data_IF_639697130520
#
_entry.id   IF_639697130520
#
_cell.length_a   1.000
_cell.length_b   1.000
_cell.length_c   1.000
_cell.angle_alpha   90.00
_cell.angle_beta   90.00
_cell.angle_gamma   90.00
#
_symmetry.space_group_name_H-M   'P 1'
#
loop_
_entity.id
_entity.type
_entity.pdbx_description
1 polymer ?
#
# COMPACT_ATOMS: atom_id res chain seq x y z
N UNK A 1 -21.32 -9.07 4.22
CA UNK A 1 -20.69 -8.61 5.53
C UNK A 1 -19.55 -7.59 5.27
N UNK A 2 -19.08 -6.47 5.82
CA UNK A 2 -18.39 -5.48 5.71
C UNK A 2 -16.77 -5.74 6.47
N UNK A 3 -15.91 -6.12 5.90
CA UNK A 3 -14.84 -6.64 6.39
C UNK A 3 -13.99 -5.77 6.53
N UNK A 4 -13.23 -5.15 7.87
CA UNK A 4 -12.39 -4.17 8.57
C UNK A 4 -11.60 -4.42 8.75
N UNK A 5 -10.44 -4.40 8.71
CA UNK A 5 -8.80 -4.99 9.03
C UNK A 5 -8.39 -3.57 10.05
N UNK A 6 -7.64 -3.89 10.66
CA UNK A 6 -6.58 -3.26 11.23
C UNK A 6 -5.57 -2.75 11.33
N UNK A 7 -4.50 -1.56 11.05
CA UNK A 7 -3.57 -1.06 10.64
C UNK A 7 -2.67 -0.90 11.90
N UNK A 8 -1.40 -1.23 12.22
CA UNK A 8 -0.78 -2.71 11.79
C UNK A 8 -0.91 -3.54 11.22
N UNK A 9 -1.34 -4.34 10.58
CA UNK A 9 -1.56 -5.40 10.16
C UNK A 9 -1.09 -6.73 10.87
N UNK A 10 -1.54 -7.97 11.20
CA UNK A 10 -0.94 -9.25 11.53
C UNK A 10 -0.88 -10.25 10.72
N UNK A 11 -0.08 -11.01 10.31
CA UNK A 11 -0.18 -12.00 9.83
C UNK A 11 -0.98 -12.66 10.20
N UNK A 12 -1.92 -13.27 11.09
CA UNK A 12 -2.75 -14.09 11.04
C UNK A 12 -4.20 -13.45 10.20
N UNK A 13 -4.20 -12.23 10.31
CA UNK A 13 -5.21 -11.27 9.54
C UNK A 13 -4.88 -11.53 8.08
N UNK A 14 -3.52 -10.88 7.79
CA UNK A 14 -3.24 -11.57 6.20
C UNK A 14 -3.82 -12.67 5.91
N UNK A 15 -3.64 -13.74 5.83
CA UNK A 15 -3.61 -15.46 5.75
C UNK A 15 -5.65 -15.68 5.57
N UNK A 16 -6.51 -14.48 6.15
CA UNK A 16 -7.72 -14.94 6.47
C UNK A 16 -7.95 -14.12 4.73
N UNK A 17 -7.13 -13.40 4.10
CA UNK A 17 -7.71 -12.25 3.05
C UNK A 17 -7.46 -12.76 1.76
N UNK A 18 -8.41 -12.96 1.09
CA UNK A 18 -8.32 -13.58 -0.42
C UNK A 18 -8.08 -12.75 -1.32
N UNK A 19 -7.63 -13.00 -2.71
CA UNK A 19 -7.54 -12.09 -4.07
C UNK A 19 -9.10 -11.91 -4.18
N UNK A 20 -10.24 -10.58 -4.38
CA UNK A 20 -10.89 -10.41 -4.97
C UNK A 20 -11.84 -9.87 -3.38
N UNK A 21 -11.28 -9.58 -2.64
CA UNK A 21 -12.15 -9.29 -1.52
C UNK A 21 -11.95 -7.56 -1.48
N UNK A 22 -13.38 -7.79 -1.04
CA UNK A 22 -13.31 -5.96 -0.61
C UNK A 22 -12.98 -6.11 1.12
N UNK A 23 -12.31 -5.02 1.32
CA UNK A 23 -11.94 -4.51 2.64
C UNK A 23 -11.70 -2.82 3.03
N UNK A 24 -12.37 -3.18 4.17
CA UNK A 24 -11.95 -1.56 4.66
C UNK A 24 -10.61 -1.22 5.67
N UNK A 25 -10.26 -0.52 5.51
CA UNK A 25 -9.00 -0.47 6.29
C UNK A 25 -8.82 0.77 7.63
N UNK A 26 -8.88 0.51 8.85
CA UNK A 26 -8.89 1.38 10.01
C UNK A 26 -7.34 1.23 10.77
N UNK A 27 -6.98 2.30 11.34
CA UNK A 27 -5.90 2.59 11.83
C UNK A 27 -4.58 3.52 11.25
N UNK A 28 -3.83 3.02 11.71
CA UNK A 28 -2.41 4.11 11.36
C UNK A 28 -1.65 3.33 9.73
N UNK A 29 -1.52 3.77 8.69
CA UNK A 29 -0.38 3.97 7.56
C UNK A 29 0.04 4.48 7.22
N UNK A 30 1.38 4.30 6.38
CA UNK A 30 2.47 5.10 5.46
C UNK A 30 1.99 5.80 4.55
N UNK A 31 2.36 6.59 3.69
CA UNK A 31 2.49 6.98 2.32
C UNK A 31 4.29 6.88 2.11
N UNK A 32 4.84 6.11 0.47
CA UNK A 32 5.83 6.28 -0.01
C UNK A 32 5.85 6.15 -1.34
N UNK A 33 6.21 7.37 -1.81
CA UNK A 33 5.95 7.12 -3.53
C UNK A 33 7.48 6.56 -4.01
N UNK A 34 8.01 6.90 -5.35
CA UNK A 34 9.41 6.57 -5.76
C UNK A 34 10.58 7.01 -5.45
N UNK A 35 10.66 8.58 -4.80
CA UNK A 35 11.74 9.12 -4.39
C UNK A 35 12.10 8.49 -2.95
N UNK A 36 11.07 8.72 -2.28
CA UNK A 36 10.74 7.58 -0.72
C UNK A 36 11.44 6.23 -0.83
N UNK A 37 11.19 5.50 -1.65
CA UNK A 37 11.64 4.13 -1.94
C UNK A 37 12.93 4.04 -2.25
N UNK A 38 13.37 4.65 -3.23
CA UNK A 38 14.73 5.38 -3.39
C UNK A 38 15.49 5.09 -2.46
N UNK A 39 15.27 6.50 -1.64
CA UNK A 39 15.83 6.49 -0.46
C UNK A 39 16.20 5.80 0.78
N UNK A 40 14.62 4.98 0.80
CA UNK A 40 14.39 3.75 1.91
C UNK A 40 15.68 2.61 1.56
N UNK A 41 16.29 2.01 -0.18
CA UNK A 41 16.07 1.45 -0.31
C UNK A 41 18.06 1.69 -0.27
N UNK A 42 18.36 2.60 -0.89
CA UNK A 42 19.60 3.20 -0.52
C UNK A 42 20.12 3.18 1.08
N UNK A 43 19.14 3.43 1.83
CA UNK A 43 19.87 3.59 3.26
C UNK A 43 19.89 2.30 3.80
N UNK A 44 18.74 0.64 3.35
CA UNK A 44 19.40 -0.39 3.39
C UNK A 44 20.87 -0.82 2.33
N UNK A 45 21.11 -0.07 1.57
CA UNK A 45 22.64 -0.55 1.00
C UNK A 45 23.47 -0.21 1.90
N UNK A 46 22.99 0.95 2.48
CA UNK A 46 24.24 1.47 3.11
C UNK A 46 24.37 1.37 4.85
N UNK A 47 23.64 0.07 5.29
CA UNK A 47 23.30 -0.51 6.39
C UNK A 47 22.50 0.23 7.34
N UNK A 48 22.32 1.36 6.26
CA UNK A 48 21.59 2.26 7.83
C UNK A 48 19.62 2.36 8.13
N UNK A 49 19.57 2.14 9.61
CA UNK A 49 18.22 2.40 9.25
C UNK A 49 16.94 2.99 9.13
N UNK A 50 15.90 2.54 8.46
CA UNK A 50 14.97 3.44 7.86
C UNK A 50 14.38 4.16 8.72
N UNK A 51 13.69 5.38 8.23
CA UNK A 51 13.09 6.26 9.49
C UNK A 51 12.27 6.24 9.57
N UNK A 52 11.59 5.07 9.54
CA UNK A 52 10.07 4.62 10.06
C UNK A 52 10.27 2.79 10.24
N UNK A 53 9.68 2.54 10.95
CA UNK A 53 9.18 1.14 11.26
C UNK A 53 8.24 0.27 10.48
N UNK A 54 8.70 -0.19 9.66
CA UNK A 54 7.74 -1.12 8.57
C UNK A 54 6.99 -2.03 9.24
N UNK A 55 7.90 -2.49 10.07
CA UNK A 55 7.19 -4.19 10.49
C UNK A 55 5.31 -4.07 10.63
N UNK A 56 4.67 -5.05 9.99
CA UNK A 56 3.32 -5.29 9.83
C UNK A 56 2.69 -4.04 9.51
N UNK A 57 3.47 -2.92 9.25
CA UNK A 57 2.74 -1.09 8.49
C UNK A 57 2.70 -2.08 6.96
N UNK A 58 1.19 -0.94 7.25
CA UNK A 58 0.82 -0.83 5.02
C UNK A 58 1.58 0.41 4.59
N UNK A 59 2.09 -0.06 3.39
CA UNK A 59 2.45 1.95 2.50
C UNK A 59 1.67 1.84 1.64
N UNK A 60 0.96 3.02 1.58
CA UNK A 60 0.26 4.17 0.56
C UNK A 60 1.25 4.42 -0.62
N UNK A 61 1.07 3.86 -1.66
CA UNK A 61 1.51 4.38 -2.94
C UNK A 61 1.08 5.48 -3.39
N UNK A 62 0.83 6.76 -2.47
CA UNK A 62 0.55 8.15 -2.72
C UNK A 62 1.06 9.72 -2.62
N UNK A 63 1.09 10.62 -3.31
CA UNK A 63 1.60 11.64 -3.38
C UNK A 63 0.56 12.56 -3.30
N UNK A 64 -0.07 13.06 -2.00
CA UNK A 64 -1.17 14.45 -2.02
C UNK A 64 -1.36 15.33 -2.65
N UNK A 65 -1.77 15.77 -3.21
CA UNK A 65 -1.88 17.41 -3.77
C UNK A 65 -2.35 18.44 -2.05
N UNK A 66 -1.80 19.35 -1.95
CA UNK A 66 -2.28 20.56 -1.00
C UNK A 66 -3.51 20.59 -0.29
N UNK A 67 -3.34 20.48 0.99
CA UNK A 67 -4.59 20.33 1.41
C UNK A 67 -5.00 21.69 1.18
N UNK A 68 -6.91 21.68 1.70
CA UNK A 68 -7.18 22.61 1.24
C UNK A 68 -7.33 23.09 2.81
N UNK A 69 -8.25 24.37 3.15
CA UNK A 69 -8.69 24.78 4.44
C UNK A 69 -9.42 23.60 5.03
N UNK A 70 -9.32 22.96 6.39
CA UNK A 70 -10.23 22.54 7.60
C UNK A 70 -9.65 20.96 6.86
N UNK A 71 -8.83 20.43 5.97
CA UNK A 71 -8.71 19.36 5.77
C UNK A 71 -7.47 18.46 5.68
N UNK A 72 -7.10 17.75 6.19
CA UNK A 72 -6.10 16.82 6.53
C UNK A 72 -5.17 16.98 5.77
N UNK A 73 -5.64 16.43 4.35
CA UNK A 73 -4.63 16.17 3.21
C UNK A 73 -5.72 16.76 1.66
N UNK A 74 -5.28 16.41 0.61
CA UNK A 74 -5.51 16.94 -0.52
C UNK A 74 -6.31 15.81 -0.90
N UNK A 75 -6.11 15.68 -2.86
CA UNK A 75 -6.37 14.08 -2.87
C UNK A 75 -5.49 12.91 -3.12
N UNK A 76 -5.88 12.19 -2.78
CA UNK A 76 -4.87 10.88 -1.87
C UNK A 76 -5.11 9.50 -3.36
N UNK A 77 -5.26 9.97 -4.52
CA UNK A 77 -4.95 8.77 -5.29
C UNK A 77 -4.18 7.92 -5.31
N UNK A 78 -3.69 6.45 -5.45
CA UNK A 78 -3.12 6.01 -5.69
C UNK A 78 -2.12 5.92 -6.73
N UNK A 79 -1.10 6.06 -6.82
CA UNK A 79 0.32 5.69 -7.69
C UNK A 79 0.43 4.49 -8.28
N UNK A 80 0.83 4.04 -9.84
CA UNK A 80 1.40 3.49 -10.23
C UNK A 80 2.44 1.92 -9.62
N UNK A 81 1.81 1.06 -9.45
CA UNK A 81 2.76 0.52 -8.44
C UNK A 81 4.05 -0.33 -8.95
N UNK A 82 4.07 -0.71 -10.54
CA UNK A 82 4.81 -1.47 -11.11
C UNK A 82 6.56 -0.18 -10.61
N UNK A 83 5.85 1.11 -10.71
CA UNK A 83 7.21 2.22 -10.19
C UNK A 83 8.36 1.93 -9.11
N UNK A 84 7.41 0.73 -7.96
CA UNK A 84 8.13 0.45 -6.84
C UNK A 84 8.78 -0.79 -6.54
N UNK A 85 8.47 -1.69 -7.88
CA UNK A 85 8.69 -2.97 -8.22
C UNK A 85 10.20 -3.52 -7.64
N UNK A 86 11.31 -2.62 -8.21
CA UNK A 86 12.81 -3.18 -7.86
C UNK A 86 12.66 -2.88 -6.27
N UNK A 87 12.16 -1.79 -4.97
CA UNK A 87 13.18 -1.45 -3.97
C UNK A 87 12.08 -2.81 -3.17
N UNK A 88 10.59 -3.07 -3.49
CA UNK A 88 9.17 -3.78 -3.06
C UNK A 88 10.15 -5.13 -1.91
N UNK A 89 10.83 -6.15 -2.93
CA UNK A 89 10.87 -7.21 -2.10
C UNK A 89 11.88 -6.56 -0.71
N UNK A 90 12.93 -5.70 -0.72
CA UNK A 90 13.60 -6.12 0.34
C UNK A 90 13.48 -5.00 1.65
N UNK A 91 11.87 -4.39 1.31
CA UNK A 91 11.01 -3.49 2.23
C UNK A 91 10.26 -5.02 2.70
N UNK A 92 9.71 -5.89 2.22
CA UNK A 92 8.95 -6.98 2.46
C UNK A 92 9.74 -8.42 3.34
N UNK A 93 11.10 -8.31 3.23
CA UNK A 93 12.09 -9.32 3.83
C UNK A 93 11.87 -8.36 5.16
N UNK A 94 11.87 -6.91 5.37
CA UNK A 94 11.88 -6.34 6.63
C UNK A 94 10.80 -6.28 7.70
N UNK A 95 9.65 -6.98 7.06
CA UNK A 95 8.28 -7.55 7.64
C UNK A 95 7.42 -6.40 7.22
N UNK A 96 7.33 -5.54 6.13
CA UNK A 96 6.32 -5.01 5.63
C UNK A 96 5.18 -6.13 5.45
N UNK A 97 4.10 -5.51 6.44
CA UNK A 97 2.46 -6.08 5.73
C UNK A 97 2.02 -5.60 5.12
N UNK A 98 1.51 -4.97 3.93
CA UNK A 98 0.93 -4.73 3.00
C UNK A 98 1.40 -3.36 2.24
N UNK A 99 0.75 -3.02 0.85
CA UNK A 99 0.91 -2.25 0.04
C UNK A 99 -0.36 -1.42 -0.34
N UNK A 100 -0.56 -0.71 -0.38
CA UNK A 100 -1.68 0.33 -1.28
C UNK A 100 -0.99 0.71 -2.75
N UNK A 101 -2.15 0.39 -3.79
CA UNK A 101 -1.10 1.06 -4.74
C UNK A 101 -2.38 0.83 -5.99
N UNK A 102 -1.80 0.73 -7.32
CA UNK A 102 -2.56 0.54 -8.78
C UNK A 102 -2.03 -0.19 -9.62
N UNK A 103 -2.49 -0.98 -10.46
CA UNK A 103 -1.73 -1.58 -11.34
C UNK A 103 -1.11 -2.76 -11.41
N UNK A 104 -0.39 -3.62 -11.93
CA UNK A 104 0.19 -5.11 -12.10
C UNK A 104 1.40 -5.04 -10.96
N UNK A 105 1.70 -5.74 -10.71
CA UNK A 105 3.59 -6.30 -10.12
C UNK A 105 3.95 -7.37 -10.60
N UNK A 106 5.28 -7.05 -11.22
CA UNK A 106 6.32 -7.96 -11.34
C UNK A 106 6.43 -9.31 -10.67
N UNK A 107 7.01 -10.49 -10.97
CA UNK A 107 6.78 -11.78 -10.52
C UNK A 107 7.79 -11.44 -9.46
N UNK A 108 8.85 -10.67 -9.72
CA UNK A 108 9.56 -10.72 -7.98
C UNK A 108 8.82 -10.07 -6.83
N UNK A 109 8.46 -9.40 -7.18
CA UNK A 109 7.13 -8.42 -5.97
C UNK A 109 6.26 -9.90 -5.40
N UNK A 110 5.61 -10.34 -6.41
CA UNK A 110 4.25 -11.70 -6.71
C UNK A 110 5.28 -12.85 -5.42
N UNK A 111 6.73 -13.25 -5.54
CA UNK A 111 7.56 -14.18 -5.02
C UNK A 111 7.72 -13.81 -3.63
N UNK A 112 8.07 -12.37 -3.51
CA UNK A 112 8.37 -12.08 -1.85
C UNK A 112 7.28 -11.66 -1.87
N UNK A 113 6.27 -11.42 -2.09
CA UNK A 113 4.76 -11.45 -1.26
C UNK A 113 4.31 -13.19 -0.69
N UNK A 114 4.66 -13.83 -1.41
CA UNK A 114 4.17 -14.67 -1.04
C UNK A 114 5.61 -15.47 0.21
N UNK A 115 6.32 -15.25 -0.24
CA UNK A 115 7.48 -15.59 1.05
C UNK A 115 7.70 -14.89 2.11
N UNK A 116 6.96 -14.21 2.10
CA UNK A 116 7.23 -12.77 3.33
C UNK A 116 5.20 -12.82 3.48
N UNK A 117 4.38 -13.42 3.22
CA UNK A 117 2.96 -13.48 4.00
C UNK A 117 2.90 -11.93 3.49
N UNK A 118 2.92 -11.07 2.78
CA UNK A 118 2.55 -9.88 2.67
C UNK A 118 0.79 -9.74 1.70
N UNK A 119 0.58 -8.75 1.77
CA UNK A 119 -0.61 -8.50 0.62
C UNK A 119 -0.47 -7.13 -0.13
N UNK A 120 -0.93 -7.13 -1.32
CA UNK A 120 -0.96 -5.91 -2.33
C UNK A 120 -2.45 -5.94 -2.50
N UNK A 121 -2.93 -4.28 -1.58
CA UNK A 121 -4.43 -3.40 -2.06
C UNK A 121 -4.53 -2.82 -3.12
N UNK A 122 -5.61 -2.84 -3.88
CA UNK A 122 -5.37 -1.66 -4.94
C UNK A 122 -6.60 -0.96 -4.07
N UNK A 123 -6.30 0.43 -4.25
CA UNK A 123 -7.05 1.83 -3.81
C UNK A 123 -8.30 1.80 -5.16
N UNK A 124 -9.60 2.14 -5.29
CA UNK A 124 -10.27 2.19 -6.01
C UNK A 124 -9.56 3.43 -6.64
N UNK A 125 -9.37 3.29 -8.33
CA UNK A 125 -8.75 4.80 -9.18
C UNK A 125 -9.73 5.52 -9.20
N UNK A 126 -9.46 6.95 -9.86
CA UNK A 126 -10.22 7.61 -9.66
C UNK A 126 -11.16 8.61 -8.77
N UNK A 127 -11.02 8.21 -7.08
CA UNK A 127 -11.63 8.34 -6.36
C UNK A 127 -10.61 8.93 -5.23
N UNK A 128 -9.63 9.93 -5.89
CA UNK A 128 -8.60 10.07 -5.05
C UNK A 128 -9.69 11.01 -3.94
N UNK A 129 -10.12 12.23 -4.37
CA UNK A 129 -11.23 12.93 -3.61
C UNK A 129 -12.03 12.17 -2.25
N UNK A 130 -12.35 10.92 -2.93
CA UNK A 130 -13.33 10.14 -2.21
C UNK A 130 -12.34 9.49 -1.44
N UNK A 131 -11.54 9.02 -1.37
CA UNK A 131 -10.29 8.21 -0.51
C UNK A 131 -9.54 9.11 0.55
N UNK A 132 -9.52 10.49 0.47
CA UNK A 132 -9.23 11.43 1.15
C UNK A 132 -9.83 11.55 2.41
N UNK A 133 -11.35 11.33 2.16
CA UNK A 133 -12.50 11.52 3.31
C UNK A 133 -11.99 10.49 4.84
N UNK A 134 -11.39 8.88 3.95
CA UNK A 134 -11.29 7.73 4.80
C UNK A 134 -10.09 8.53 5.93
N UNK A 135 -9.13 9.68 5.14
CA UNK A 135 -8.19 9.99 5.75
C UNK A 135 -8.66 10.69 7.28
N UNK A 136 -7.91 10.48 8.07
CA UNK A 136 -8.59 11.54 9.26
C UNK A 136 -7.90 12.73 9.73
N UNK A 137 -6.23 12.14 9.52
CA UNK A 137 -5.17 12.83 9.83
C UNK A 137 -3.82 12.54 8.84
N UNK A 138 -3.12 13.87 8.90
CA UNK A 138 -1.89 13.47 8.03
C UNK A 138 -0.57 14.13 8.92
N UNK A 139 0.24 13.84 8.98
CA UNK A 139 1.83 14.18 9.24
C UNK A 139 3.24 13.72 8.50
N UNK A 140 4.05 14.96 8.19
CA UNK A 140 5.11 14.17 7.59
C UNK A 140 6.11 13.84 8.58
N UNK A 141 6.49 12.99 8.54
CA UNK A 141 7.58 12.12 9.38
C UNK A 141 8.79 11.48 8.99
N UNK A 142 9.00 11.89 7.39
CA UNK A 142 10.55 11.57 7.14
C UNK A 142 10.52 12.16 5.98
N UNK A 143 11.36 12.71 5.40
CA UNK A 143 11.92 12.83 4.35
C UNK A 143 11.56 14.27 3.29
N UNK A 144 10.84 15.29 4.75
CA UNK A 144 10.57 16.40 4.51
C UNK A 144 10.38 17.38 3.07
N UNK A 145 12.08 17.18 2.70
CA UNK A 145 12.62 17.66 1.60
C UNK A 145 11.83 16.88 0.37
N UNK A 146 11.68 16.08 0.21
CA UNK A 146 10.67 15.54 -0.48
C UNK A 146 9.30 15.99 -1.18
N UNK A 147 8.70 16.74 -0.59
CA UNK A 147 7.54 17.74 -0.63
C UNK A 147 6.36 16.70 -0.66
N UNK A 148 5.40 16.33 -1.85
CA UNK A 148 4.83 15.60 -1.74
C UNK A 148 5.01 14.11 -2.03
N UNK A 149 5.90 13.60 -1.86
CA UNK A 149 6.78 12.40 -2.04
C UNK A 149 7.64 12.04 -0.73
N UNK A 150 7.67 13.21 0.09
CA UNK A 150 7.38 12.56 1.78
C UNK A 150 6.66 11.57 2.52
N UNK A 151 7.55 10.88 3.23
CA UNK A 151 6.77 9.97 4.08
C UNK A 151 5.59 10.42 4.95
N UNK A 152 4.83 10.38 4.50
CA UNK A 152 3.61 10.46 6.03
C UNK A 152 2.94 9.43 6.85
N UNK A 153 2.62 9.97 7.51
CA UNK A 153 1.99 8.94 8.64
C UNK A 153 0.41 9.37 8.63
N UNK A 154 -0.52 8.17 8.54
CA UNK A 154 -1.63 8.37 8.06
C UNK A 154 -3.00 7.49 9.35
N UNK A 155 -4.03 8.59 9.52
CA UNK A 155 -4.61 7.92 10.48
C UNK A 155 -6.31 7.61 9.51
N UNK A 156 -6.34 6.50 8.83
CA UNK A 156 -7.52 6.17 8.57
C UNK A 156 -8.49 5.37 9.02
N UNK A 157 -10.14 5.72 8.57
CA UNK A 157 -10.81 4.64 8.82
C UNK A 157 -12.01 4.83 7.79
N UNK A 158 -11.93 3.20 7.70
CA UNK A 158 -12.94 3.02 6.72
C UNK A 158 -12.32 3.11 5.67
N UNK A 159 -10.84 3.16 5.61
CA UNK A 159 -10.33 3.79 3.68
C UNK A 159 -10.02 1.74 3.19
N UNK A 160 -11.47 2.01 1.53
CA UNK A 160 -11.61 0.91 1.27
C UNK A 160 -10.32 0.67 -0.10
N UNK A 161 -10.42 -0.96 -0.09
CA UNK A 161 -9.39 -1.16 -1.04
C UNK A 161 -9.58 -2.87 -1.53
N UNK A 162 -9.61 -3.35 -2.66
CA UNK A 162 -9.47 -4.40 -2.86
C UNK A 162 -8.31 -5.34 -3.09
N UNK A 163 -8.52 -6.48 -2.04
CA UNK A 163 -7.41 -7.23 -2.32
C UNK A 163 -6.61 -7.71 -3.93
N UNK A 164 -5.36 -7.54 -4.13
CA UNK A 164 -5.51 -7.88 -5.35
C UNK A 164 -4.75 -9.23 -5.58
N UNK A 165 -3.55 -9.27 -4.09
CA UNK A 165 -2.04 -10.13 -4.72
C UNK A 165 -2.36 -10.71 -3.17
N UNK A 166 -2.96 -11.81 -2.95
CA UNK A 166 -3.05 -12.31 -1.22
C UNK A 166 -1.78 -13.37 -1.05
N UNK A 167 -1.50 -13.18 0.02
CA UNK A 167 -0.38 -14.27 0.84
C UNK A 167 -0.43 -15.67 0.18
N UNK A 168 -1.15 -16.24 -0.52
CA UNK A 168 -0.72 -17.42 -1.07
C UNK A 168 -0.22 -17.34 -2.42
N UNK A 169 -0.33 -15.64 -3.32
CA UNK A 169 0.43 -15.54 -4.58
C UNK A 169 -1.22 -15.65 -5.39
N UNK A 170 -2.35 -15.82 -5.20
CA UNK A 170 -3.56 -15.20 -6.19
C UNK A 170 -3.66 -13.91 -6.46
N UNK A 171 -3.46 -13.99 -7.83
CA UNK A 171 -3.42 -12.53 -8.12
C UNK A 171 -4.70 -12.33 -9.13
N UNK A 172 -5.91 -11.21 -8.52
CA UNK A 172 -7.43 -10.78 -9.13
C UNK A 172 -6.83 -10.79 -11.15
N UNK A 173 -5.70 -9.21 -11.24
CA UNK A 173 -5.67 -9.65 -12.61
C UNK A 173 -5.16 -10.62 -13.81
N UNK A 174 -5.17 -11.72 -13.09
CA UNK A 174 -4.91 -12.99 -13.77
C UNK A 174 -6.02 -13.87 -13.40
N UNK A 175 -6.87 -14.48 -12.79
CA UNK A 175 -8.21 -14.73 -12.30
C UNK A 175 -9.11 -14.31 -13.38
N UNK A 176 -9.22 -12.99 -13.21
CA UNK A 176 -10.55 -12.17 -13.62
C UNK A 176 -10.16 -12.31 -15.30
N UNK A 177 -8.84 -12.59 -15.67
CA UNK A 177 -8.57 -12.39 -17.40
C UNK A 177 -9.10 -14.21 -17.62
N UNK A 178 -9.11 -14.96 -16.85
CA UNK A 178 -9.12 -16.66 -16.97
C UNK A 178 -10.92 -16.80 -16.71
N UNK A 179 -11.45 -16.07 -15.86
CA UNK A 179 -12.73 -15.99 -15.71
C UNK A 179 -13.53 -15.54 -16.99
N UNK A 180 -12.98 -14.25 -17.54
CA UNK A 180 -13.22 -13.48 -18.24
C UNK A 180 -13.55 -13.94 -19.98
N UNK A 181 -12.57 -14.96 -20.32
CA UNK A 181 -11.84 -15.45 -21.57
C UNK A 181 -12.80 -16.81 -21.36
N UNK A 182 -13.28 -17.41 -20.40
CA UNK A 182 -14.72 -18.75 -20.20
C UNK A 182 -15.86 -18.36 -21.22
N UNK A 183 -16.08 -17.05 -21.30
CA UNK A 183 -17.58 -15.79 -21.56
C UNK A 183 -17.42 -16.11 -22.98
N UNK A 184 -16.82 -16.49 -23.57
CA UNK A 184 -16.31 -16.50 -24.94
C UNK A 184 -16.62 -17.70 -25.86
#
# INVERSE_FOLDING_TARGET
MKTVIQAPIKREEIRKLKSGDSVFITGTIYTARDAAHKRMYEALQNGENLPVDIKNNIIYYMGPSPAREGRPIGSAGPTTASRMDKYTPALLELGLGGMIGKGKRSGAVLDAIVKNESIYFAAIGGAGALLSKAIKSSEIVAYEDLGTEAIRKLEVENFPVIVVIDSEGRNLYETAIEEFNLLE
#
